data_IF_068949593015
#
_entry.id   IF_068949593015
#
_cell.length_a   1.000
_cell.length_b   1.000
_cell.length_c   1.000
_cell.angle_alpha   90.00
_cell.angle_beta   90.00
_cell.angle_gamma   90.00
#
_symmetry.space_group_name_H-M   'P 1'
#
loop_
_entity.id
_entity.type
_entity.pdbx_description
1 polymer ?
#
# COMPACT_ATOMS: atom_id res chain seq x y z
N UNK A 1 11.97 9.38 -1.68
CA UNK A 1 11.11 9.54 -2.45
C UNK A 1 10.11 11.15 -2.59
N UNK A 2 10.56 11.56 -0.99
CA UNK A 2 9.46 12.26 -1.32
C UNK A 2 7.69 11.85 -1.36
N UNK A 3 7.76 10.41 -1.37
CA UNK A 3 5.87 10.45 -1.07
C UNK A 3 5.50 10.85 0.50
N UNK A 4 4.52 10.87 0.67
CA UNK A 4 3.46 11.32 2.37
C UNK A 4 2.97 10.46 2.50
N UNK A 5 3.76 10.33 3.53
CA UNK A 5 3.73 9.46 5.14
C UNK A 5 2.78 9.98 5.79
N UNK A 6 2.31 9.03 7.34
CA UNK A 6 1.40 9.42 8.06
C UNK A 6 2.73 10.37 9.06
N UNK A 7 2.34 11.40 9.69
CA UNK A 7 3.20 12.20 10.71
C UNK A 7 3.44 10.81 12.08
N UNK A 8 4.73 10.50 12.16
CA UNK A 8 4.62 9.38 12.93
C UNK A 8 5.90 9.28 13.56
N UNK A 9 6.49 8.85 15.04
CA UNK A 9 7.33 8.83 15.47
C UNK A 9 7.59 7.57 16.86
N UNK A 10 8.12 7.06 16.97
CA UNK A 10 8.74 5.92 17.82
C UNK A 10 8.34 6.49 19.48
N UNK A 11 7.89 6.03 20.59
CA UNK A 11 8.04 6.58 21.47
C UNK A 11 9.03 5.09 22.09
N UNK A 12 9.18 5.39 23.23
CA UNK A 12 10.11 4.37 24.62
C UNK A 12 9.45 4.63 25.96
N UNK A 13 8.84 5.70 26.00
CA UNK A 13 7.56 5.65 27.14
C UNK A 13 6.37 6.57 27.00
N UNK A 14 5.39 6.92 27.91
CA UNK A 14 4.41 7.78 27.65
C UNK A 14 4.18 8.86 27.19
N UNK A 15 5.51 9.58 27.98
CA UNK A 15 5.64 11.07 27.87
C UNK A 15 6.09 11.78 26.69
N UNK A 16 7.20 10.43 26.14
CA UNK A 16 7.30 10.58 24.47
C UNK A 16 5.85 10.84 23.93
N UNK A 17 5.21 9.52 23.84
CA UNK A 17 4.01 9.35 23.01
C UNK A 17 2.97 10.67 23.48
N UNK A 18 2.67 10.88 24.84
CA UNK A 18 2.11 12.45 24.51
C UNK A 18 2.57 13.80 23.96
N UNK A 19 4.30 13.74 24.14
CA UNK A 19 4.35 15.02 23.50
C UNK A 19 4.62 14.90 22.08
N UNK A 20 4.49 14.04 21.59
CA UNK A 20 4.33 13.54 19.62
C UNK A 20 2.74 13.89 19.53
N UNK A 21 2.14 13.18 20.24
CA UNK A 21 0.65 13.42 19.96
C UNK A 21 -0.08 15.59 20.12
N UNK A 22 0.64 15.67 21.21
CA UNK A 22 0.32 17.39 21.26
C UNK A 22 0.69 18.02 19.95
N UNK A 23 1.93 17.20 19.68
CA UNK A 23 2.40 17.84 18.41
C UNK A 23 1.44 17.79 17.06
N UNK A 24 0.97 16.72 16.65
CA UNK A 24 0.21 16.30 15.61
C UNK A 24 -1.26 17.05 15.96
N UNK A 25 -1.76 16.62 17.32
CA UNK A 25 -2.84 16.59 17.47
C UNK A 25 -3.56 15.26 17.41
N UNK A 26 -4.93 14.66 18.22
CA UNK A 26 -5.45 14.42 18.14
C UNK A 26 -6.62 13.69 17.05
N UNK A 27 -7.50 12.49 16.52
CA UNK A 27 -6.81 11.44 17.06
C UNK A 27 -5.55 10.48 16.26
N UNK A 28 -4.57 9.93 17.15
CA UNK A 28 -3.58 8.90 16.90
C UNK A 28 -3.93 8.07 16.84
N UNK A 29 -3.24 6.91 16.07
CA UNK A 29 -2.87 5.29 16.17
C UNK A 29 -1.51 5.04 16.66
N UNK A 30 -2.04 4.35 17.93
CA UNK A 30 -0.61 3.81 18.42
C UNK A 30 -0.47 2.14 18.12
N UNK A 31 0.93 1.87 18.04
CA UNK A 31 1.21 0.21 17.32
C UNK A 31 2.55 0.02 18.05
N UNK A 32 2.34 -1.12 18.90
CA UNK A 32 3.09 -1.67 19.45
C UNK A 32 4.54 -2.09 18.65
N UNK A 33 5.62 -1.90 18.45
CA UNK A 33 6.97 -2.47 18.03
C UNK A 33 6.51 -3.87 18.16
N UNK A 34 7.23 -4.88 16.96
CA UNK A 34 7.16 -6.07 16.90
C UNK A 34 6.23 -7.43 17.41
N UNK A 35 4.92 -6.61 17.22
CA UNK A 35 3.50 -7.47 17.90
C UNK A 35 2.83 -7.91 16.62
N UNK A 36 1.94 -9.20 17.02
CA UNK A 36 1.33 -9.35 15.71
C UNK A 36 0.19 -9.03 15.92
N UNK A 37 -0.66 -8.99 14.64
CA UNK A 37 -2.02 -8.97 14.34
C UNK A 37 -2.57 -7.74 15.21
N UNK A 38 -1.72 -6.61 15.21
CA UNK A 38 -2.39 -5.61 15.68
C UNK A 38 -2.64 -5.46 17.36
N UNK A 39 -2.33 -6.59 18.17
CA UNK A 39 -2.34 -7.17 19.62
C UNK A 39 -1.72 -5.53 20.39
N UNK A 40 -2.71 -5.11 21.12
CA UNK A 40 -2.12 -4.04 22.42
C UNK A 40 -1.86 -2.27 21.52
N UNK A 41 -2.33 -2.42 20.38
CA UNK A 41 -2.49 -1.21 19.21
C UNK A 41 -4.37 -0.61 19.30
N UNK A 42 -3.61 0.42 19.63
CA UNK A 42 -5.36 1.07 19.10
C UNK A 42 -5.43 2.91 18.34
N UNK A 43 -6.37 3.33 19.03
CA UNK A 43 -6.70 4.59 18.43
C UNK A 43 -7.14 5.51 19.54
N UNK A 44 -6.36 6.51 19.56
CA UNK A 44 -6.54 7.26 20.90
C UNK A 44 -7.14 8.70 20.63
N UNK A 45 -8.15 9.08 21.31
CA UNK A 45 -9.49 10.43 20.97
C UNK A 45 -8.38 11.26 21.71
N UNK A 46 -7.77 11.38 23.03
CA UNK A 46 -7.73 11.97 24.04
C UNK A 46 -6.14 11.39 24.85
N UNK A 47 -5.62 12.66 25.57
CA UNK A 47 -4.53 12.37 26.31
C UNK A 47 -4.53 10.83 27.58
N UNK A 48 -6.30 10.72 27.48
CA UNK A 48 -6.33 9.46 29.19
C UNK A 48 -6.00 8.19 27.99
N UNK A 49 -6.98 8.03 27.08
CA UNK A 49 -6.76 7.29 25.57
C UNK A 49 -5.76 6.62 25.07
N UNK A 50 -4.63 7.52 24.86
CA UNK A 50 -3.52 7.69 24.66
C UNK A 50 -2.44 6.80 25.67
N UNK A 51 -2.58 7.28 27.20
CA UNK A 51 -1.74 6.58 28.07
C UNK A 51 -2.24 5.51 28.32
N UNK A 52 -3.49 5.33 28.35
CA UNK A 52 -3.57 3.75 28.57
C UNK A 52 -3.38 2.80 27.42
N UNK A 53 -3.81 3.08 26.35
CA UNK A 53 -3.47 2.47 25.03
C UNK A 53 -1.80 2.15 25.38
N UNK A 54 -1.18 3.42 25.26
CA UNK A 54 0.64 3.74 25.31
C UNK A 54 1.32 2.76 26.16
N UNK A 55 0.87 2.75 27.58
CA UNK A 55 1.22 1.89 28.31
C UNK A 55 1.09 0.44 28.13
N UNK A 56 -0.06 -0.41 27.41
CA UNK A 56 0.03 -1.27 27.50
C UNK A 56 0.46 -1.70 26.22
N UNK A 57 0.63 -0.42 25.21
CA UNK A 57 1.19 -1.65 23.80
C UNK A 57 3.00 -1.46 24.45
N UNK A 58 3.40 -0.34 25.31
CA UNK A 58 4.96 -0.94 25.77
C UNK A 58 4.94 -1.73 26.37
N UNK A 59 3.97 -2.41 27.66
CA UNK A 59 4.03 -3.69 28.27
C UNK A 59 4.30 -4.93 27.14
N UNK A 60 3.30 -4.66 25.32
CA UNK A 60 3.28 -5.70 25.00
C UNK A 60 4.44 -6.09 24.09
N UNK A 61 5.27 -5.04 23.87
CA UNK A 61 6.41 -4.92 23.03
C UNK A 61 7.47 -5.55 23.44
N UNK A 62 7.75 -6.57 22.67
CA UNK A 62 9.12 -6.91 22.98
C UNK A 62 10.52 -5.83 23.45
N UNK A 63 10.43 -5.02 23.08
CA UNK A 63 11.35 -4.11 23.14
C UNK A 63 11.39 -2.48 23.50
N UNK A 64 9.94 -3.02 24.17
CA UNK A 64 9.30 -1.64 24.95
C UNK A 64 9.35 -0.41 24.01
N UNK A 65 8.50 -0.38 22.44
CA UNK A 65 8.63 0.80 21.88
C UNK A 65 6.97 1.00 21.74
N UNK A 66 6.42 1.95 21.11
CA UNK A 66 5.46 1.74 20.20
C UNK A 66 5.58 2.86 19.27
N UNK A 67 4.72 2.62 18.25
CA UNK A 67 5.06 3.68 17.25
C UNK A 67 3.71 4.25 17.55
N UNK A 68 3.74 6.05 17.39
CA UNK A 68 2.67 6.90 17.48
C UNK A 68 2.40 7.43 16.19
N UNK A 69 1.19 7.49 15.39
CA UNK A 69 1.14 8.21 14.10
C UNK A 69 -0.04 8.74 14.46
N UNK A 70 -0.33 10.27 13.43
CA UNK A 70 -1.45 10.66 12.99
C UNK A 70 -2.74 9.44 12.64
N UNK A 71 -3.97 9.78 13.10
CA UNK A 71 -4.92 9.05 12.68
C UNK A 71 -5.10 9.30 11.50
N UNK A 72 -5.59 8.38 10.11
CA UNK A 72 -5.84 8.76 8.61
C UNK A 72 -8.14 8.48 8.57
N UNK A 73 -8.44 8.24 9.55
CA UNK A 73 -9.33 7.60 9.71
C UNK A 73 -10.33 8.53 8.86
N UNK A 74 -11.22 8.02 8.09
CA UNK A 74 -11.97 8.41 7.28
C UNK A 74 -11.62 8.75 5.33
N UNK A 75 -10.25 8.55 5.50
CA UNK A 75 -9.77 8.46 4.02
C UNK A 75 -10.59 7.89 3.00
N UNK A 76 -10.02 7.25 1.95
CA UNK A 76 -10.34 6.39 1.22
C UNK A 76 -9.47 5.45 1.11
N UNK A 77 -9.28 4.01 0.87
CA UNK A 77 -8.05 3.13 0.81
C UNK A 77 -8.48 2.88 -0.34
N UNK A 78 -6.69 2.86 -1.26
CA UNK A 78 -6.94 3.01 -2.48
C UNK A 78 -5.65 2.17 -2.78
N UNK A 79 -5.81 1.11 -3.32
CA UNK A 79 -4.74 0.16 -3.41
C UNK A 79 -4.20 -0.12 -5.54
N UNK A 80 -2.83 -0.72 -5.41
CA UNK A 80 -2.48 -0.29 -7.16
C UNK A 80 -1.72 -1.57 -7.02
N UNK A 81 -2.24 -2.46 -7.98
CA UNK A 81 -1.04 -3.88 -7.76
C UNK A 81 -0.25 -3.62 -9.36
N UNK A 82 1.17 -3.28 -8.77
CA UNK A 82 2.14 -2.89 -9.71
C UNK A 82 2.62 -3.98 -10.19
N UNK A 83 3.67 -4.32 -11.37
CA UNK A 83 4.55 -5.45 -12.12
C UNK A 83 5.68 -4.22 -12.37
N UNK A 84 7.47 -4.89 -11.86
CA UNK A 84 8.08 -4.29 -13.00
C UNK A 84 8.97 -5.36 -13.02
N UNK A 85 9.98 -5.54 -14.23
CA UNK A 85 10.75 -6.55 -14.39
C UNK A 85 12.38 -5.88 -14.45
N UNK A 86 13.45 -6.77 -14.62
CA UNK A 86 14.83 -5.75 -14.29
C UNK A 86 14.78 -5.33 -15.41
N UNK A 87 14.64 -5.02 -16.90
CA UNK A 87 14.49 -3.76 -17.58
C UNK A 87 13.77 -2.47 -17.32
N UNK A 88 13.34 -2.39 -16.54
CA UNK A 88 12.91 -1.45 -16.06
C UNK A 88 11.60 -1.04 -16.35
N UNK A 89 10.96 -2.09 -16.91
CA UNK A 89 9.44 -1.89 -18.00
C UNK A 89 8.76 -2.25 -16.25
N UNK A 90 7.50 -0.91 -16.10
CA UNK A 90 6.63 -1.01 -15.20
C UNK A 90 5.39 -0.65 -15.33
N UNK A 91 4.21 -1.73 -15.11
CA UNK A 91 2.75 -1.54 -14.96
C UNK A 91 2.08 -1.33 -14.21
N UNK A 92 1.28 -0.38 -14.03
CA UNK A 92 -0.54 -0.74 -13.02
C UNK A 92 -1.00 -1.85 -13.94
N UNK A 93 -1.11 -3.03 -12.80
CA UNK A 93 -2.27 -4.18 -13.59
C UNK A 93 -3.60 -4.02 -13.53
N UNK A 94 -3.86 -3.05 -12.05
CA UNK A 94 -5.34 -2.95 -11.43
C UNK A 94 -4.98 -1.88 -10.56
N UNK A 95 -5.94 -1.11 -10.22
CA UNK A 95 -6.23 -0.12 -9.44
C UNK A 95 -8.02 -0.85 -8.23
N UNK A 96 -7.87 -0.65 -6.97
CA UNK A 96 -9.03 -1.10 -6.30
C UNK A 96 -9.05 -0.25 -5.25
N UNK A 97 -10.54 0.06 -4.73
CA UNK A 97 -11.46 0.41 -3.85
C UNK A 97 -11.74 -0.37 -2.98
N UNK A 98 -10.87 -0.24 -1.69
CA UNK A 98 -11.90 -0.26 -0.09
C UNK A 98 -13.08 0.00 -0.29
N UNK A 99 -14.27 -0.20 0.05
CA UNK A 99 -15.19 0.32 0.41
C UNK A 99 -15.56 0.46 2.02
N UNK A 100 -14.78 -0.02 2.95
CA UNK A 100 -14.53 -0.38 4.18
C UNK A 100 -13.22 1.14 4.60
N UNK A 101 -13.79 1.28 5.62
CA UNK A 101 -12.77 2.84 6.05
C UNK A 101 -11.15 2.30 5.93
N UNK A 102 -10.55 3.04 6.31
CA UNK A 102 -9.21 3.04 6.03
C UNK A 102 -9.28 1.92 8.12
N UNK A 103 -8.05 1.31 8.06
CA UNK A 103 -7.93 0.43 9.31
C UNK A 103 -9.02 -0.54 9.10
N UNK A 104 -9.70 -1.10 8.40
CA UNK A 104 -10.24 -2.57 8.21
C UNK A 104 -9.14 -3.32 7.32
N UNK A 105 -9.05 -4.45 7.70
CA UNK A 105 -7.64 -5.49 7.22
C UNK A 105 -8.46 -5.46 5.68
N UNK A 106 -7.86 -5.51 4.87
CA UNK A 106 -8.09 -5.66 2.80
C UNK A 106 -8.81 -7.25 3.23
N UNK A 107 -8.13 -8.05 3.53
CA UNK A 107 -8.88 -9.55 3.67
C UNK A 107 -10.21 -9.46 4.41
N UNK A 108 -10.71 -8.64 4.82
CA UNK A 108 -12.24 -8.37 5.65
C UNK A 108 -13.32 -7.49 5.13
N UNK A 109 -12.26 -6.63 4.18
CA UNK A 109 -13.64 -5.61 3.47
C UNK A 109 -13.78 -5.82 2.14
N UNK A 110 -15.04 -5.40 1.43
CA UNK A 110 -15.66 -5.33 0.18
C UNK A 110 -14.26 -4.50 -0.19
N UNK A 111 -13.65 -4.93 -2.09
CA UNK A 111 -12.94 -4.73 -2.44
C UNK A 111 -13.51 -4.38 -3.72
N UNK A 112 -13.55 -3.19 -4.40
CA UNK A 112 -14.04 -3.17 -6.01
C UNK A 112 -13.14 -2.91 -7.11
N UNK A 113 -12.87 -3.48 -7.93
CA UNK A 113 -11.47 -2.92 -9.01
C UNK A 113 -12.69 -3.07 -10.39
N UNK A 114 -12.12 -2.25 -11.45
CA UNK A 114 -11.07 -1.14 -10.66
C UNK A 114 -12.10 0.19 -9.93
N UNK A 115 -11.05 1.10 -9.12
CA UNK A 115 -11.85 2.22 -8.09
C UNK A 115 -13.12 2.70 -9.14
N UNK A 116 -14.21 2.61 -8.25
CA UNK A 116 -15.71 3.57 -8.98
C UNK A 116 -15.75 4.82 -8.24
N UNK A 117 -15.22 5.46 -7.32
CA UNK A 117 -15.54 6.83 -6.91
C UNK A 117 -13.99 7.96 -7.37
N UNK A 118 -13.08 7.05 -7.68
CA UNK A 118 -11.73 8.51 -8.29
C UNK A 118 -12.13 8.68 -9.08
N UNK A 119 -11.53 10.32 -9.25
CA UNK A 119 -11.23 10.71 -10.42
C UNK A 119 -10.64 10.46 -11.27
N UNK A 120 -10.23 10.63 -12.93
CA UNK A 120 -9.07 10.38 -13.57
C UNK A 120 -7.13 10.44 -12.97
N UNK A 121 -7.95 12.23 -12.37
CA UNK A 121 -6.57 12.50 -12.29
C UNK A 121 -6.21 11.86 -10.77
N UNK A 122 -7.05 11.77 -9.66
CA UNK A 122 -6.86 10.82 -8.77
C UNK A 122 -5.86 9.73 -8.48
N UNK A 123 -6.69 8.99 -9.99
CA UNK A 123 -6.03 7.85 -10.38
C UNK A 123 -4.83 7.77 -11.10
N UNK A 124 -4.56 9.09 -12.01
CA UNK A 124 -3.27 9.24 -12.25
C UNK A 124 -2.09 9.81 -11.69
N UNK A 125 -2.62 10.36 -10.54
CA UNK A 125 -1.28 10.90 -9.38
C UNK A 125 -1.37 9.63 -8.65
N UNK A 126 -1.65 8.76 -7.76
CA UNK A 126 -1.69 7.85 -7.31
C UNK A 126 -1.15 6.33 -8.20
N UNK A 127 -1.33 6.51 -9.18
CA UNK A 127 -0.62 5.86 -10.47
C UNK A 127 0.91 5.61 -10.44
N UNK A 128 0.92 7.25 -10.42
CA UNK A 128 2.26 7.80 -10.84
C UNK A 128 3.38 8.03 -9.47
N UNK A 129 2.83 7.69 -8.39
CA UNK A 129 3.23 7.81 -7.06
C UNK A 129 3.56 6.19 -7.21
N UNK A 130 2.51 4.82 -7.34
CA UNK A 130 3.13 3.93 -7.48
C UNK A 130 4.43 3.28 -8.00
N UNK A 131 4.51 3.71 -9.28
CA UNK A 131 5.20 3.60 -10.49
C UNK A 131 6.91 4.11 -9.87
N UNK A 132 6.68 5.07 -9.16
CA UNK A 132 7.76 5.62 -8.27
C UNK A 132 8.20 4.68 -7.59
N UNK A 133 7.59 4.53 -6.54
CA UNK A 133 7.36 3.72 -5.26
C UNK A 133 8.28 2.25 -5.75
N UNK A 134 7.90 1.72 -7.18
CA UNK A 134 8.21 0.52 -7.43
C UNK A 134 9.58 0.62 -7.75
N UNK A 135 9.73 1.40 -8.69
CA UNK A 135 11.64 1.62 -9.36
C UNK A 135 12.25 1.68 -8.13
N UNK A 136 11.98 3.14 -7.42
CA UNK A 136 12.85 3.84 -6.22
C UNK A 136 13.22 2.42 -5.14
N UNK A 137 12.26 1.69 -4.80
CA UNK A 137 12.61 -0.03 -4.08
C UNK A 137 12.82 -0.95 -5.16
N UNK A 138 13.31 -0.56 -6.33
CA UNK A 138 14.20 -1.85 -7.43
C UNK A 138 13.33 -2.94 -7.05
N UNK A 139 11.94 -3.02 -6.97
CA UNK A 139 11.25 -4.36 -6.88
C UNK A 139 10.89 -4.85 -8.13
N UNK A 140 11.21 -6.19 -8.18
CA UNK A 140 11.13 -6.96 -9.57
C UNK A 140 9.81 -8.00 -9.19
N UNK A 141 9.18 -8.01 -9.96
CA UNK A 141 7.89 -8.90 -9.81
C UNK A 141 6.61 -8.27 -9.58
N UNK A 142 5.60 -8.87 -8.61
CA UNK A 142 4.32 -8.23 -8.23
C UNK A 142 4.86 -7.18 -7.07
N UNK A 143 3.58 -6.08 -6.91
CA UNK A 143 3.68 -5.58 -5.56
C UNK A 143 2.57 -5.09 -5.89
N UNK A 144 1.79 -5.10 -4.64
CA UNK A 144 0.71 -4.12 -3.84
C UNK A 144 1.13 -2.78 -3.50
N UNK A 145 0.92 -1.91 -3.67
CA UNK A 145 1.06 -0.09 -3.14
C UNK A 145 -0.66 0.47 -2.38
N UNK A 146 -0.49 0.46 -1.42
CA UNK A 146 -1.82 1.04 -0.74
C UNK A 146 -1.59 2.42 -0.32
N UNK A 147 -2.99 2.81 -0.77
CA UNK A 147 -2.87 4.30 -0.33
C UNK A 147 -4.01 4.76 0.68
N UNK A 148 -3.89 5.78 1.05
CA UNK A 148 -5.49 6.74 1.95
C UNK A 148 -5.19 8.44 1.30
N UNK A 149 -5.89 8.10 0.37
CA UNK A 149 -6.92 9.67 -0.45
C UNK A 149 -7.50 10.18 0.41
N UNK A 150 -7.24 11.44 0.89
CA UNK A 150 -8.29 12.28 1.23
C UNK A 150 -9.87 12.45 0.51
N UNK A 151 -10.96 12.51 1.02
CA UNK A 151 -12.07 12.59 0.66
C UNK A 151 -12.32 13.54 -0.23
N UNK A 152 -11.88 15.04 0.25
CA UNK A 152 -12.34 16.10 0.20
C UNK A 152 -10.99 16.63 -0.90
N UNK A 153 -10.08 16.40 -1.22
CA UNK A 153 -8.23 16.82 -1.45
C UNK A 153 -7.69 16.16 -2.44
N UNK A 154 -6.85 16.21 -3.15
CA UNK A 154 -6.08 14.97 -3.61
C UNK A 154 -4.92 14.90 -2.64
N UNK A 155 -4.46 15.52 -1.53
CA UNK A 155 -4.14 14.41 -0.28
C UNK A 155 -4.14 13.35 -0.10
N UNK A 156 -2.80 12.48 -0.18
CA UNK A 156 -3.13 11.17 0.23
C UNK A 156 -1.71 11.13 1.45
N UNK A 157 -1.69 9.55 1.41
CA UNK A 157 -0.33 8.89 2.31
C UNK A 157 -0.46 7.80 1.35
N UNK A 158 1.13 6.99 1.86
CA UNK A 158 1.20 5.47 1.50
C UNK A 158 1.33 5.38 2.96
N UNK A 159 0.69 4.33 2.72
CA UNK A 159 -0.03 3.21 4.20
C UNK A 159 0.90 2.50 3.99
N UNK A 160 1.14 1.35 3.43
CA UNK A 160 1.55 -0.08 2.88
C UNK A 160 2.59 0.00 1.76
N UNK A 161 3.59 -0.54 1.67
CA UNK A 161 4.09 -1.70 0.18
C UNK A 161 4.52 -2.81 0.38
N UNK A 162 3.73 -3.68 -0.33
CA UNK A 162 3.60 -5.39 -0.19
C UNK A 162 4.54 -6.21 -1.25
N UNK A 163 5.96 -6.34 -1.31
CA UNK A 163 6.34 -6.50 -2.65
C UNK A 163 6.57 -7.87 -2.95
N UNK A 164 5.11 -8.36 -3.23
CA UNK A 164 4.59 -9.48 -3.04
C UNK A 164 3.60 -9.64 -4.00
N UNK A 165 3.26 -11.11 -4.03
CA UNK A 165 1.92 -11.37 -4.98
C UNK A 165 1.03 -11.87 -3.60
N UNK A 166 0.07 -11.16 -3.54
CA UNK A 166 -1.20 -10.87 -2.44
C UNK A 166 -2.13 -11.97 -2.80
N UNK A 167 -3.73 -11.44 -1.69
CA UNK A 167 -4.91 -12.15 -2.15
C UNK A 167 -5.25 -11.07 -3.11
N UNK A 168 -4.99 -9.70 -3.27
CA UNK A 168 -6.00 -8.07 -4.04
C UNK A 168 -4.89 -8.83 -5.55
N UNK A 169 -3.36 -9.24 -5.56
CA UNK A 169 -3.50 -9.70 -6.77
C UNK A 169 -4.24 -10.95 -7.64
N UNK A 170 -4.82 -11.95 -6.33
CA UNK A 170 -6.01 -12.98 -7.15
C UNK A 170 -7.06 -12.03 -7.72
N UNK A 171 -7.50 -11.21 -6.94
CA UNK A 171 -8.85 -10.20 -7.54
C UNK A 171 -8.20 -9.54 -8.73
N UNK A 172 -7.15 -9.08 -9.23
CA UNK A 172 -7.00 -7.73 -9.96
C UNK A 172 -6.30 -8.80 -10.81
N UNK A 173 -6.48 -10.32 -10.73
CA UNK A 173 -6.12 -10.83 -12.10
C UNK A 173 -7.38 -11.03 -12.78
N UNK A 174 -8.49 -11.77 -11.95
CA UNK A 174 -9.92 -11.83 -12.22
C UNK A 174 -10.55 -10.76 -12.75
N UNK A 175 -10.19 -9.94 -12.29
CA UNK A 175 -10.92 -8.48 -12.99
C UNK A 175 -10.09 -7.95 -14.36
N UNK A 176 -9.11 -7.99 -14.41
CA UNK A 176 -8.26 -7.75 -15.57
C UNK A 176 -7.93 -8.77 -16.99
N UNK A 177 -8.10 -9.80 -16.23
CA UNK A 177 -7.88 -10.98 -16.83
C UNK A 177 -6.34 -11.20 -16.97
N UNK A 178 -5.32 -10.14 -16.52
CA UNK A 178 -4.06 -10.78 -16.21
C UNK A 178 -3.25 -11.68 -15.47
N UNK A 179 -2.68 -12.73 -15.79
CA UNK A 179 -2.00 -13.39 -15.17
C UNK A 179 -0.87 -13.00 -14.18
N UNK A 180 -1.34 -12.03 -12.84
CA UNK A 180 -0.32 -11.66 -12.42
C UNK A 180 1.29 -12.69 -11.83
N UNK A 181 0.39 -13.62 -11.01
CA UNK A 181 1.26 -14.86 -10.62
C UNK A 181 2.02 -15.36 -11.64
N UNK A 182 1.51 -15.46 -12.82
CA UNK A 182 2.53 -16.37 -13.56
C UNK A 182 3.31 -15.51 -14.39
N UNK A 183 2.95 -13.73 -14.18
CA UNK A 183 4.02 -13.35 -14.48
C UNK A 183 5.07 -13.11 -13.99
N UNK A 184 4.74 -12.46 -12.21
CA UNK A 184 5.98 -12.82 -11.23
C UNK A 184 6.45 -14.12 -11.40
N UNK A 185 6.43 -15.02 -11.18
CA UNK A 185 7.39 -16.13 -11.70
C UNK A 185 7.73 -16.34 -12.60
N UNK A 186 7.51 -15.99 -13.72
CA UNK A 186 8.64 -15.91 -14.90
C UNK A 186 9.76 -14.85 -15.19
N UNK A 187 8.95 -13.54 -14.20
CA UNK A 187 9.94 -12.49 -13.97
C UNK A 187 11.24 -13.10 -12.65
N UNK A 188 10.57 -14.01 -11.87
CA UNK A 188 12.00 -14.66 -10.75
C UNK A 188 12.73 -15.63 -11.33
N UNK A 189 11.80 -16.34 -12.51
CA UNK A 189 13.36 -17.32 -13.15
C UNK A 189 14.17 -16.78 -13.84
N UNK A 190 13.93 -15.97 -14.70
CA UNK A 190 14.59 -14.99 -15.57
C UNK A 190 15.91 -14.74 -14.40
N UNK A 191 15.19 -13.79 -13.65
CA UNK A 191 16.34 -13.48 -12.81
C UNK A 191 17.65 -14.22 -12.30
N UNK A 192 17.32 -15.68 -12.44
CA UNK A 192 18.13 -16.14 -12.34
C UNK A 192 18.94 -17.00 -13.79
N UNK A 193 18.75 -16.76 -14.85
CA UNK A 193 19.07 -17.40 -15.48
C UNK A 193 20.34 -15.61 -16.46
N UNK A 194 20.76 -15.28 -15.89
CA UNK A 194 21.90 -14.61 -15.97
C UNK A 194 22.75 -15.07 -16.69
N UNK A 195 22.09 -15.87 -17.97
CA UNK A 195 23.35 -15.84 -19.20
C UNK A 195 22.22 -16.47 -20.69
N UNK A 196 22.67 -15.34 -21.55
CA UNK A 196 22.32 -15.47 -22.82
C UNK A 196 21.21 -15.56 -23.76
N UNK A 197 19.94 -14.79 -23.56
CA UNK A 197 19.23 -14.53 -24.19
C UNK A 197 17.99 -14.02 -23.96
N UNK A 198 18.40 -12.30 -24.77
CA UNK A 198 17.84 -11.23 -24.74
C UNK A 198 16.51 -11.15 -25.56
N UNK A 199 16.24 -12.56 -26.08
CA UNK A 199 15.23 -12.27 -27.19
C UNK A 199 13.85 -12.48 -26.64
N UNK A 200 13.57 -12.90 -25.78
CA UNK A 200 11.91 -12.97 -25.34
C UNK A 200 11.16 -11.50 -24.67
N UNK A 201 11.72 -10.49 -24.40
CA UNK A 201 11.14 -8.89 -23.88
C UNK A 201 10.09 -8.40 -24.47
N UNK A 202 10.45 -8.66 -26.00
CA UNK A 202 9.33 -8.42 -26.99
C UNK A 202 7.89 -8.86 -26.85
N UNK A 203 7.75 -10.09 -25.99
CA UNK A 203 6.70 -10.85 -25.75
C UNK A 203 5.68 -10.20 -24.56
N UNK A 204 6.45 -9.57 -23.78
CA UNK A 204 5.95 -9.20 -22.44
C UNK A 204 5.65 -7.66 -22.97
N UNK A 205 6.00 -7.04 -23.38
CA UNK A 205 5.69 -5.55 -24.30
C UNK A 205 4.45 -5.97 -25.03
N UNK A 206 4.45 -6.45 -25.71
CA UNK A 206 3.18 -7.35 -26.31
C UNK A 206 2.09 -7.30 -25.33
N UNK A 207 2.10 -8.20 -23.89
CA UNK A 207 1.00 -8.52 -23.77
C UNK A 207 0.72 -7.18 -22.73
N UNK A 208 1.67 -6.59 -22.28
CA UNK A 208 1.28 -4.80 -21.49
C UNK A 208 0.44 -4.12 -22.21
N UNK A 209 0.49 -3.89 -24.12
CA UNK A 209 -0.04 -3.03 -24.67
C UNK A 209 -1.04 -3.46 -25.20
N UNK A 210 -1.81 -4.72 -24.84
CA UNK A 210 -2.67 -5.51 -25.00
C UNK A 210 -3.92 -4.94 -23.41
N UNK A 211 -3.25 -5.24 -22.52
CA UNK A 211 -4.05 -4.88 -21.45
C UNK A 211 -4.12 -3.75 -21.02
N UNK A 212 -3.38 -2.50 -21.91
CA UNK A 212 -3.84 -0.86 -21.35
C UNK A 212 -4.72 -0.68 -22.55
N UNK A 213 -5.28 -1.74 -23.66
CA UNK A 213 -5.91 -1.57 -24.55
C UNK A 213 -7.34 -1.57 -24.55
N UNK A 214 -7.85 -2.70 -23.97
CA UNK A 214 -8.77 -3.70 -23.03
C UNK A 214 -9.42 -2.94 -21.73
N UNK A 215 -8.20 -1.92 -20.94
CA UNK A 215 -9.10 -0.83 -19.96
C UNK A 215 -9.84 0.32 -20.29
N UNK A 216 -8.81 0.58 -21.58
CA UNK A 216 -8.91 2.21 -22.23
C UNK A 216 -10.88 2.03 -23.20
N UNK A 217 -10.95 0.46 -23.24
CA UNK A 217 -12.26 0.07 -23.73
C UNK A 217 -13.72 -0.40 -23.29
N UNK A 218 -13.14 -0.38 -21.94
CA UNK A 218 -14.04 -0.86 -20.66
C UNK A 218 -14.37 0.22 -20.05
N UNK A 219 -13.94 1.85 -20.24
CA UNK A 219 -14.55 3.35 -20.08
C UNK A 219 -15.32 4.27 -20.93
N UNK A 220 -16.18 3.14 -21.61
CA UNK A 220 -17.24 4.01 -22.71
C UNK A 220 -18.63 3.52 -22.22
#
# INVERSE_FOLDING_TARGET
LHEPVPESAIANNIEEAQQFADKIGFPVIIRPAFTMGGTGGGIANNEKELAEIAENGLNLSPVTQVLVERSIAGYKEVEFEVMRDAADSAIVVCNMENFDPVGVHTGDSMVFAPTQTLTDKEVQMLRDAALKIIRALKIEGGCNVQFALDRNSFKYYVIEVNPRVSRSSALASKATGYPIAKMAAKIAVRRNQKSGHEKNLGRIRTGFRLCCHQIATLSV
#
